data_IF_208909309893
#
_entry.id   IF_208909309893
#
_cell.length_a   1.000
_cell.length_b   1.000
_cell.length_c   1.000
_cell.angle_alpha   90.00
_cell.angle_beta   90.00
_cell.angle_gamma   90.00
#
_symmetry.space_group_name_H-M   'P 1'
#
loop_
_entity.id
_entity.type
_entity.pdbx_description
1 polymer ?
#
# COMPACT_ATOMS: atom_id res chain seq x y z
N UNK A 1 14.04 -0.11 21.98
CA UNK A 1 14.27 -1.05 22.46
C UNK A 1 14.08 -1.87 21.15
N UNK A 2 15.06 -2.78 21.31
CA UNK A 2 15.14 -3.92 20.23
C UNK A 2 14.02 -4.73 19.71
N UNK A 3 13.53 -4.90 18.64
CA UNK A 3 11.95 -5.36 18.05
C UNK A 3 12.47 -7.20 18.54
N UNK A 4 11.77 -7.38 19.06
CA UNK A 4 11.81 -9.05 18.98
C UNK A 4 11.97 -9.82 17.31
N UNK A 5 12.72 -11.00 16.91
CA UNK A 5 13.04 -11.44 15.84
C UNK A 5 11.32 -11.39 14.88
N UNK A 6 10.37 -11.63 15.84
CA UNK A 6 9.18 -11.70 14.93
C UNK A 6 8.47 -10.64 14.61
N UNK A 7 8.89 -9.58 15.69
CA UNK A 7 8.15 -8.30 15.35
C UNK A 7 9.03 -7.56 13.99
N UNK A 8 10.37 -7.88 14.04
CA UNK A 8 11.17 -7.37 12.73
C UNK A 8 10.45 -8.05 11.21
N UNK A 9 10.00 -9.56 11.41
CA UNK A 9 9.82 -10.39 10.13
C UNK A 9 8.30 -9.38 9.91
N UNK A 10 7.18 -9.37 10.92
CA UNK A 10 6.04 -8.87 10.68
C UNK A 10 6.34 -7.40 10.21
N UNK A 11 7.19 -6.58 10.65
CA UNK A 11 7.47 -5.24 10.24
C UNK A 11 7.75 -5.14 8.59
N UNK A 12 9.00 -6.34 7.96
CA UNK A 12 9.08 -6.65 6.85
C UNK A 12 8.03 -6.82 5.78
N UNK A 13 7.17 -7.93 6.36
CA UNK A 13 5.86 -8.29 5.36
C UNK A 13 5.09 -7.13 5.15
N UNK A 14 4.99 -6.19 6.12
CA UNK A 14 4.15 -4.89 6.39
C UNK A 14 4.25 -4.01 5.38
N UNK A 15 5.76 -3.67 5.36
CA UNK A 15 6.60 -3.35 4.32
C UNK A 15 6.39 -3.63 2.89
N UNK A 16 6.24 -4.77 2.72
CA UNK A 16 6.70 -5.63 1.26
C UNK A 16 4.77 -5.18 0.92
N UNK A 17 4.16 -5.51 1.79
CA UNK A 17 2.91 -5.41 1.54
C UNK A 17 1.77 -3.88 1.11
N UNK A 18 2.88 -3.55 1.43
CA UNK A 18 2.60 -1.47 0.90
C UNK A 18 3.06 -1.53 -0.32
N UNK A 19 4.57 -1.97 -0.36
CA UNK A 19 4.68 -2.05 -1.82
C UNK A 19 3.66 -2.79 -2.78
N UNK A 20 3.57 -3.01 -2.33
CA UNK A 20 2.57 -4.73 -3.81
C UNK A 20 1.57 -3.29 -3.76
N UNK A 21 0.76 -3.05 -3.05
CA UNK A 21 -0.20 -2.18 -2.73
C UNK A 21 -0.16 -0.89 -3.66
N UNK A 22 1.44 0.14 -3.72
CA UNK A 22 1.46 0.76 -4.38
C UNK A 22 1.61 0.60 -5.81
N UNK A 23 2.28 -0.47 -6.14
CA UNK A 23 2.42 -1.29 -7.54
C UNK A 23 0.97 -1.64 -8.10
N UNK A 24 0.19 -2.35 -7.71
CA UNK A 24 -1.35 -2.52 -7.93
C UNK A 24 -1.59 -1.11 -8.14
N UNK A 25 -1.64 0.29 -7.44
CA UNK A 25 -2.32 1.51 -7.92
C UNK A 25 -1.46 2.00 -8.90
N UNK A 26 0.03 1.98 -9.39
CA UNK A 26 0.53 2.16 -10.49
C UNK A 26 0.09 1.68 -11.40
N UNK A 27 -0.30 0.65 -11.33
CA UNK A 27 -0.83 0.22 -12.76
C UNK A 27 -2.29 0.08 -12.80
N UNK A 28 -2.66 1.21 -12.27
CA UNK A 28 -4.25 2.00 -12.50
C UNK A 28 -4.99 0.85 -11.35
N UNK A 29 -4.49 0.31 -10.73
CA UNK A 29 -6.20 -1.07 -9.83
C UNK A 29 -6.58 0.88 -9.05
N UNK A 30 -7.91 0.37 -8.82
CA UNK A 30 -8.62 1.32 -7.88
C UNK A 30 -8.34 1.01 -6.47
N UNK A 31 -8.38 1.68 -5.74
CA UNK A 31 -8.46 1.47 -3.82
C UNK A 31 -9.56 0.54 -3.74
N UNK A 32 -10.85 0.56 -4.19
CA UNK A 32 -11.71 -0.50 -3.86
C UNK A 32 -11.43 -1.87 -4.22
N UNK A 33 -10.69 -2.14 -5.88
CA UNK A 33 -10.26 -3.05 -5.72
C UNK A 33 -9.65 -4.00 -4.90
N UNK A 34 -8.23 -3.33 -4.70
CA UNK A 34 -7.36 -3.77 -3.92
C UNK A 34 -7.95 -4.33 -2.37
N UNK A 35 -8.56 -2.68 -1.86
CA UNK A 35 -9.30 -3.58 -0.55
C UNK A 35 -9.98 -4.26 -0.75
N UNK A 36 -10.60 -4.97 -1.50
CA UNK A 36 -11.88 -5.77 -1.67
C UNK A 36 -10.86 -7.31 -2.03
N UNK A 37 -9.85 -7.21 -2.74
CA UNK A 37 -8.54 -8.28 -3.14
C UNK A 37 -8.29 -9.10 -1.59
N UNK A 38 -7.63 -7.66 -0.67
CA UNK A 38 -7.51 -7.96 0.88
C UNK A 38 -8.12 -8.23 1.56
N UNK A 39 -9.47 -8.14 1.50
CA UNK A 39 -10.64 -8.21 2.03
C UNK A 39 -10.76 -7.31 3.37
N UNK A 40 -10.75 -6.22 3.12
CA UNK A 40 -10.23 -4.96 4.03
C UNK A 40 -11.31 -4.08 3.43
N UNK A 41 -11.60 -2.71 3.97
CA UNK A 41 -12.27 -1.63 3.96
C UNK A 41 -11.66 -0.53 3.31
N UNK A 42 -12.24 0.01 1.95
CA UNK A 42 -11.27 1.37 1.50
C UNK A 42 -10.67 2.29 2.81
N UNK A 43 -11.50 2.26 4.05
CA UNK A 43 -11.28 3.21 4.78
C UNK A 43 -9.52 2.67 5.68
N UNK A 44 -9.87 1.44 6.06
CA UNK A 44 -8.65 0.61 6.29
C UNK A 44 -7.39 0.70 5.07
N UNK A 45 -7.87 0.61 3.76
CA UNK A 45 -6.69 0.60 2.65
C UNK A 45 -5.80 1.85 2.62
N UNK A 46 -6.58 2.87 2.87
CA UNK A 46 -6.67 4.45 2.64
C UNK A 46 -5.69 4.64 4.08
N UNK A 47 -5.66 4.41 5.24
CA UNK A 47 -4.94 4.15 6.50
C UNK A 47 -3.78 3.64 5.89
N UNK A 48 -3.15 2.50 5.55
CA UNK A 48 -2.03 1.81 5.15
C UNK A 48 -1.71 2.53 4.11
N UNK A 49 -1.78 3.57 3.37
CA UNK A 49 -1.07 4.51 2.27
C UNK A 49 -0.36 5.65 3.21
N UNK A 50 0.65 6.32 3.26
CA UNK A 50 0.78 7.76 3.61
C UNK A 50 0.18 8.76 3.09
N UNK A 51 -0.09 9.85 3.65
CA UNK A 51 -0.72 10.84 3.39
C UNK A 51 -0.53 11.80 1.98
N UNK A 52 -1.38 11.67 1.13
CA UNK A 52 -0.95 12.25 -0.23
C UNK A 52 -0.40 11.43 -1.38
N UNK A 53 0.36 10.51 -0.92
CA UNK A 53 0.50 9.33 -1.80
C UNK A 53 -0.79 8.83 -2.96
N UNK A 54 -1.85 8.25 -2.54
CA UNK A 54 -3.23 7.41 -2.84
C UNK A 54 -3.42 8.20 -3.72
N UNK A 55 -3.24 9.94 -3.64
CA UNK A 55 -4.09 10.82 -4.57
C UNK A 55 -2.97 11.20 -6.15
N UNK A 56 -2.00 10.66 -5.72
CA UNK A 56 -0.92 10.99 -6.61
C UNK A 56 -0.29 9.61 -7.35
N UNK A 57 -0.44 8.56 -7.16
CA UNK A 57 -0.47 7.71 -7.53
C UNK A 57 -1.78 7.44 -8.68
N UNK A 58 -2.91 7.69 -8.49
CA UNK A 58 -4.45 7.41 -8.94
C UNK A 58 -4.12 8.49 -9.95
N UNK A 59 -3.20 9.41 -10.17
CA UNK A 59 -3.32 10.56 -11.26
C UNK A 59 -2.66 9.77 -12.44
N UNK A 60 -1.95 8.63 -12.57
CA UNK A 60 -1.08 8.32 -13.48
C UNK A 60 0.09 9.31 -14.11
N UNK A 61 0.86 10.03 -12.81
CA UNK A 61 1.68 10.94 -13.67
C UNK A 61 2.72 10.50 -12.93
N UNK A 62 2.92 9.12 -12.97
CA UNK A 62 3.93 8.82 -12.47
C UNK A 62 4.99 8.39 -14.00
N UNK A 63 5.44 9.38 -14.59
CA UNK A 63 6.28 9.84 -15.14
C UNK A 63 7.54 8.45 -15.41
N UNK A 64 7.63 7.34 -15.53
CA UNK A 64 9.04 6.74 -15.91
C UNK A 64 10.12 7.04 -16.63
N UNK A 65 10.72 8.15 -16.11
CA UNK A 65 12.02 8.73 -16.85
C UNK A 65 13.37 7.77 -16.56
#
# INVERSE_FOLDING_TARGET
MAHSPDEALLEELSAIKKLLILQALASGYKQKQVAATLGVSEATLSRMLPKGIAKEVNHGSISAD
#
